data_IF_936519532995
#
_entry.id   IF_936519532995
#
_cell.length_a   1.000
_cell.length_b   1.000
_cell.length_c   1.000
_cell.angle_alpha   90.00
_cell.angle_beta   90.00
_cell.angle_gamma   90.00
#
_symmetry.space_group_name_H-M   'P 1'
#
loop_
_entity.id
_entity.type
_entity.pdbx_description
1 polymer ?
#
# COMPACT_ATOMS: atom_id res chain seq x y z
N UNK A 1 19.77 18.07 -10.81
CA UNK A 1 18.93 17.40 -11.00
C UNK A 1 17.67 17.83 -10.45
N UNK A 2 16.98 17.70 -11.41
CA UNK A 2 15.26 18.44 -10.84
C UNK A 2 14.54 17.73 -11.32
N UNK A 3 13.58 17.33 -10.40
CA UNK A 3 12.65 16.03 -10.18
C UNK A 3 11.25 16.64 -10.36
N UNK A 4 10.52 15.97 -11.09
CA UNK A 4 8.80 16.33 -11.19
C UNK A 4 8.22 16.08 -9.82
N UNK A 5 8.03 16.94 -9.08
CA UNK A 5 7.19 16.75 -7.97
C UNK A 5 6.21 15.89 -7.76
N UNK A 6 4.83 16.26 -8.97
CA UNK A 6 4.07 15.79 -9.87
C UNK A 6 4.32 14.16 -9.70
N UNK A 7 5.36 13.90 -10.34
CA UNK A 7 5.45 12.31 -10.80
C UNK A 7 5.70 11.85 -9.57
N UNK A 8 6.71 12.31 -8.40
CA UNK A 8 6.94 11.68 -7.03
C UNK A 8 5.56 11.53 -6.71
N UNK A 9 4.55 12.52 -6.52
CA UNK A 9 3.20 12.34 -5.75
C UNK A 9 2.51 11.10 -6.19
N UNK A 10 2.50 11.21 -7.23
CA UNK A 10 1.63 9.79 -8.09
C UNK A 10 2.24 8.73 -7.82
N UNK A 11 4.04 8.53 -8.42
CA UNK A 11 4.41 6.87 -7.54
C UNK A 11 3.98 7.21 -6.04
N UNK A 12 4.56 7.80 -5.12
CA UNK A 12 3.89 7.60 -3.67
C UNK A 12 2.70 6.97 -3.38
N UNK A 13 1.63 7.92 -4.13
CA UNK A 13 -0.04 7.62 -3.99
C UNK A 13 -0.30 5.98 -4.35
N UNK A 14 0.68 5.28 -5.81
CA UNK A 14 0.63 4.33 -6.05
C UNK A 14 1.12 3.25 -5.63
N UNK A 15 2.63 3.33 -5.08
CA UNK A 15 2.97 2.75 -3.98
C UNK A 15 2.08 2.37 -2.98
N UNK A 16 1.50 3.52 -2.17
CA UNK A 16 0.67 3.77 -1.06
C UNK A 16 -0.99 2.73 -1.47
N UNK A 17 -1.44 2.92 -2.63
CA UNK A 17 -2.43 1.73 -2.60
C UNK A 17 -2.16 0.37 -3.48
N UNK A 18 -0.91 0.26 -3.74
CA UNK A 18 -0.15 -1.08 -3.97
C UNK A 18 -0.17 -1.95 -3.24
N UNK A 19 0.14 -1.06 -1.95
CA UNK A 19 0.75 -1.91 -0.70
C UNK A 19 -0.38 -1.87 0.62
N UNK A 20 -1.31 -1.11 0.37
CA UNK A 20 -2.29 -0.72 1.37
C UNK A 20 -2.94 -2.28 1.72
N UNK A 21 -3.79 -2.81 3.05
CA UNK A 21 -4.49 -3.89 3.26
C UNK A 21 -5.57 -3.74 2.45
N UNK A 22 -6.85 -4.69 2.21
CA UNK A 22 -8.09 -4.32 1.63
C UNK A 22 -8.73 -3.74 2.21
N UNK A 23 -8.59 -2.79 3.12
CA UNK A 23 -9.15 -1.45 3.77
C UNK A 23 -8.33 -0.49 3.41
N UNK A 24 -7.56 -0.23 3.12
CA UNK A 24 -7.02 0.64 2.51
C UNK A 24 -5.61 1.31 3.51
N UNK A 25 -5.69 0.85 5.12
CA UNK A 25 -4.52 0.81 5.63
C UNK A 25 -2.83 0.65 4.72
N UNK A 26 -2.47 1.85 5.34
CA UNK A 26 -0.53 1.47 4.30
C UNK A 26 0.65 2.20 5.12
N UNK A 27 1.57 1.81 5.24
CA UNK A 27 2.92 2.20 6.41
C UNK A 27 3.14 3.60 5.89
N UNK A 28 3.24 4.59 6.71
CA UNK A 28 3.83 5.90 5.98
C UNK A 28 5.10 5.46 6.63
N UNK A 29 6.23 5.82 5.17
CA UNK A 29 7.62 5.70 5.04
C UNK A 29 8.08 6.63 3.91
N UNK A 30 6.80 7.44 3.50
CA UNK A 30 7.91 8.39 2.40
C UNK A 30 7.87 9.55 3.01
N UNK A 31 8.60 10.39 2.06
CA UNK A 31 8.65 11.72 2.59
C UNK A 31 7.45 12.26 2.98
N UNK A 32 7.63 13.53 3.95
CA UNK A 32 7.23 14.20 4.23
C UNK A 32 6.12 15.09 3.72
N UNK A 33 6.71 15.98 2.82
CA UNK A 33 6.10 17.03 1.80
C UNK A 33 5.07 16.15 1.27
N UNK A 34 5.35 15.02 0.24
CA UNK A 34 4.52 14.28 -0.27
C UNK A 34 3.14 14.20 0.33
N UNK A 35 3.83 13.00 1.34
CA UNK A 35 2.38 13.03 1.91
C UNK A 35 1.91 14.11 2.39
N UNK A 36 2.24 15.34 2.90
CA UNK A 36 1.05 16.39 3.02
C UNK A 36 0.61 16.87 2.01
N UNK A 37 1.01 16.87 1.01
CA UNK A 37 0.72 17.25 -0.68
C UNK A 37 -0.77 16.15 -0.75
N UNK A 38 -0.48 15.08 -0.62
CA UNK A 38 -1.49 13.78 -0.59
C UNK A 38 -2.39 13.75 0.35
N UNK A 39 -2.47 14.49 1.44
CA UNK A 39 -3.21 15.07 2.43
C UNK A 39 -3.89 16.16 2.00
N UNK A 40 -3.66 17.26 1.82
CA UNK A 40 -3.93 18.23 1.04
C UNK A 40 -5.04 18.08 -0.05
N UNK A 41 -4.72 16.92 -1.13
CA UNK A 41 -5.08 16.58 -1.64
C UNK A 41 -6.46 15.57 -1.98
N UNK A 42 -6.67 15.18 -0.55
CA UNK A 42 -7.82 14.49 0.14
C UNK A 42 -8.00 12.75 -0.28
N UNK A 43 -6.25 12.63 -0.61
CA UNK A 43 -6.56 10.91 -1.23
C UNK A 43 -5.71 10.41 -0.13
N UNK A 44 -5.45 10.98 0.77
CA UNK A 44 -4.92 9.97 2.30
C UNK A 44 -5.45 11.14 3.61
N UNK A 45 -5.00 10.33 5.08
CA UNK A 45 -5.91 11.16 5.69
C UNK A 45 -4.58 11.62 6.79
N UNK A 46 -4.79 12.47 7.40
CA UNK A 46 -3.45 13.26 8.32
C UNK A 46 -1.94 12.63 8.67
N UNK A 47 -1.05 12.52 8.11
CA UNK A 47 0.67 12.17 8.00
C UNK A 47 1.18 12.47 8.98
N UNK A 48 0.79 13.70 9.34
CA UNK A 48 1.33 14.42 10.70
C UNK A 48 1.08 13.61 12.53
N UNK A 49 0.61 12.32 12.65
CA UNK A 49 0.13 11.70 13.73
C UNK A 49 1.40 10.89 14.58
N UNK A 50 1.22 10.35 15.57
CA UNK A 50 2.00 9.19 16.15
C UNK A 50 1.90 7.77 15.42
N UNK A 51 0.76 7.29 14.60
CA UNK A 51 0.61 6.03 13.89
C UNK A 51 1.89 5.93 13.23
N UNK A 52 2.10 4.80 12.84
CA UNK A 52 2.94 3.96 12.00
C UNK A 52 1.76 4.28 10.32
N UNK A 53 0.83 4.20 10.26
CA UNK A 53 -0.07 3.70 9.08
C UNK A 53 -0.29 5.08 8.62
N UNK A 54 -1.24 5.46 7.67
CA UNK A 54 -2.32 6.01 7.00
C UNK A 54 -3.07 5.45 6.64
N UNK A 55 -4.60 5.86 6.56
CA UNK A 55 -5.80 5.29 5.71
C UNK A 55 -5.62 6.29 4.56
N UNK A 56 -6.05 5.61 3.18
CA UNK A 56 -6.12 6.41 2.00
C UNK A 56 -7.67 6.36 2.26
N UNK A 57 -8.31 7.13 1.67
CA UNK A 57 -9.27 7.60 1.24
C UNK A 57 -10.19 6.68 0.22
N UNK A 58 -10.97 7.02 -0.37
CA UNK A 58 -11.85 6.36 -1.21
C UNK A 58 -11.32 6.30 -2.71
N UNK A 59 -11.21 7.57 -2.84
CA UNK A 59 -10.85 8.20 -4.25
C UNK A 59 -9.11 8.16 -3.98
N UNK A 60 -8.51 8.73 -2.93
CA UNK A 60 -6.99 7.85 -2.90
C UNK A 60 -6.93 6.39 -3.49
N UNK A 61 -7.43 5.68 -2.72
CA UNK A 61 -7.52 4.40 -3.31
C UNK A 61 -7.39 3.46 -4.67
N UNK A 62 -8.81 4.01 -5.22
CA UNK A 62 -9.40 4.35 -6.66
C UNK A 62 -8.01 4.98 -7.23
N UNK A 63 -7.85 6.28 -7.36
CA UNK A 63 -6.60 6.67 -8.06
C UNK A 63 -5.51 6.04 -8.06
N UNK A 64 -4.71 6.13 -6.66
CA UNK A 64 -4.09 5.12 -6.64
C UNK A 64 -3.48 3.87 -7.29
N UNK A 65 -4.74 3.11 -7.06
CA UNK A 65 -4.87 2.03 -8.01
C UNK A 65 -4.42 2.13 -9.57
N UNK A 66 -5.07 2.73 -9.81
CA UNK A 66 -5.32 3.17 -11.23
C UNK A 66 -3.71 3.68 -12.00
N UNK A 67 -3.36 4.11 -11.34
CA UNK A 67 -1.70 4.89 -11.41
C UNK A 67 -1.10 3.73 -10.83
N UNK A 68 -1.04 2.88 -10.33
CA UNK A 68 -0.43 1.20 -9.86
C UNK A 68 -0.65 0.50 -10.47
N UNK A 69 -1.48 0.20 -11.45
CA UNK A 69 -1.87 -1.04 -12.51
C UNK A 69 -0.89 0.24 -14.20
N UNK A 70 -0.89 1.75 -14.30
CA UNK A 70 -0.36 2.05 -15.24
C UNK A 70 1.79 2.21 -15.39
N UNK A 71 1.79 1.93 -13.66
CA UNK A 71 3.30 2.31 -13.42
C UNK A 71 3.80 0.86 -13.62
N UNK A 72 3.19 0.05 -12.86
CA UNK A 72 3.36 -1.31 -12.77
C UNK A 72 2.86 -2.35 -12.77
N UNK A 73 2.01 -2.08 -13.70
CA UNK A 73 0.76 -3.19 -14.48
C UNK A 73 1.91 -3.64 -15.58
N UNK A 74 2.94 -4.73 -15.38
CA UNK A 74 3.14 -5.69 -16.75
C UNK A 74 2.81 -5.88 -17.73
N UNK A 75 2.95 -5.05 -18.83
CA UNK A 75 2.91 -5.52 -20.40
C UNK A 75 2.21 -4.14 -21.23
N UNK A 76 2.59 -3.52 -22.28
CA UNK A 76 1.85 -3.15 -22.80
C UNK A 76 1.53 -1.25 -22.26
N UNK A 77 2.61 -0.60 -22.42
CA UNK A 77 2.34 0.74 -23.39
C UNK A 77 1.18 0.38 -24.13
N UNK A 78 -0.07 1.41 -23.96
CA UNK A 78 -1.22 1.54 -24.87
C UNK A 78 -0.60 2.79 -25.20
N UNK A 79 0.14 2.73 -26.65
CA UNK A 79 0.74 3.91 -27.28
C UNK A 79 -1.13 4.10 -28.27
N UNK A 80 -1.71 5.03 -28.16
CA UNK A 80 -2.81 5.01 -29.08
C UNK A 80 -2.32 4.92 -30.92
N UNK A 81 -1.28 4.15 -31.13
CA UNK A 81 -1.35 3.88 -32.80
C UNK A 81 -2.39 2.97 -33.22
N UNK A 82 -3.21 3.91 -33.82
CA UNK A 82 -3.97 3.38 -35.21
C UNK A 82 -3.50 2.32 -36.00
N UNK A 83 -3.57 1.36 -35.77
CA UNK A 83 -3.98 0.49 -36.82
C UNK A 83 -4.84 -0.78 -36.70
N UNK A 84 -5.19 -1.53 -37.06
CA UNK A 84 -6.01 -2.66 -37.77
C UNK A 84 -5.36 -4.15 -37.38
N UNK A 85 -5.50 -5.18 -36.73
CA UNK A 85 -5.79 -6.52 -36.85
C UNK A 85 -4.96 -7.67 -35.75
N UNK A 86 -6.00 -8.56 -35.45
CA UNK A 86 -5.27 -9.77 -34.90
C UNK A 86 -4.93 -10.28 -33.76
N UNK A 87 -6.14 -11.20 -33.18
CA UNK A 87 -5.19 -11.91 -32.17
C UNK A 87 -5.36 -12.03 -31.08
N UNK A 88 -7.02 -12.77 -30.54
CA UNK A 88 -7.08 -13.30 -29.14
C UNK A 88 -5.65 -14.45 -28.75
N UNK A 89 -6.10 -14.02 -27.12
CA UNK A 89 -5.64 -15.10 -26.51
C UNK A 89 -4.07 -14.96 -25.74
N UNK A 90 -3.97 -14.64 -24.80
CA UNK A 90 -3.10 -15.82 -23.73
C UNK A 90 -3.19 -14.80 -22.03
N UNK A 91 -4.07 -14.97 -21.06
CA UNK A 91 -4.28 -14.95 -19.77
C UNK A 91 -3.06 -14.67 -18.86
N UNK A 92 -3.64 -13.57 -18.58
CA UNK A 92 -3.35 -13.45 -16.91
C UNK A 92 -3.25 -14.30 -15.75
N UNK A 93 -2.29 -14.98 -15.43
CA UNK A 93 -2.06 -15.91 -14.72
C UNK A 93 -0.42 -15.38 -13.62
N UNK A 94 -0.23 -14.22 -14.15
CA UNK A 94 1.25 -13.45 -12.85
C UNK A 94 0.22 -12.63 -11.81
N UNK A 95 -0.52 -12.13 -12.01
CA UNK A 95 -1.16 -11.23 -10.89
C UNK A 95 -1.75 -11.93 -9.73
N UNK A 96 -1.78 -13.22 -10.09
CA UNK A 96 -2.81 -14.03 -8.43
C UNK A 96 -0.99 -14.19 -7.67
N UNK A 97 0.19 -14.54 -8.24
CA UNK A 97 1.48 -14.43 -7.71
C UNK A 97 1.52 -13.42 -6.21
N UNK A 98 1.38 -12.16 -7.01
CA UNK A 98 2.03 -10.71 -6.26
C UNK A 98 0.69 -10.86 -5.03
N UNK A 99 -0.28 -11.17 -5.11
CA UNK A 99 -1.82 -11.42 -3.93
C UNK A 99 -1.14 -12.26 -3.18
N UNK A 100 -0.66 -13.48 -3.80
CA UNK A 100 -0.47 -14.53 -2.12
C UNK A 100 0.65 -14.34 -1.61
N UNK A 101 1.89 -13.18 -2.06
CA UNK A 101 2.93 -12.79 -1.26
C UNK A 101 2.21 -12.52 0.03
N UNK A 102 1.82 -11.39 -0.36
CA UNK A 102 1.07 -10.45 0.53
C UNK A 102 0.41 -11.38 1.84
N UNK A 103 -0.35 -12.08 1.61
CA UNK A 103 -0.94 -13.06 2.48
C UNK A 103 -0.12 -13.91 3.30
N UNK A 104 1.22 -13.99 3.02
CA UNK A 104 2.24 -14.76 4.01
C UNK A 104 3.22 -13.35 5.22
N UNK A 105 2.83 -12.09 4.44
CA UNK A 105 3.37 -11.08 5.64
C UNK A 105 2.62 -10.71 6.79
N UNK A 106 1.45 -10.54 6.37
CA UNK A 106 -0.07 -10.15 7.13
C UNK A 106 0.26 -11.29 7.90
N UNK A 107 0.30 -12.80 8.14
CA UNK A 107 0.55 -13.38 8.86
C UNK A 107 1.22 -13.52 9.94
N UNK A 108 2.83 -13.34 9.83
CA UNK A 108 4.04 -13.77 10.41
C UNK A 108 3.34 -11.99 11.45
N UNK A 109 3.32 -11.07 10.67
CA UNK A 109 2.98 -9.42 12.01
C UNK A 109 1.67 -10.14 13.11
N UNK A 110 0.71 -10.50 12.66
CA UNK A 110 0.16 -11.17 14.03
C UNK A 110 0.22 -12.39 14.66
N UNK A 111 1.23 -12.87 14.82
CA UNK A 111 1.69 -13.92 15.48
C UNK A 111 2.57 -13.53 16.57
N UNK A 112 3.41 -12.28 16.00
CA UNK A 112 4.85 -11.66 17.10
C UNK A 112 3.16 -10.55 18.15
N UNK A 113 2.34 -10.24 17.85
CA UNK A 113 1.34 -9.28 18.42
C UNK A 113 0.91 -10.27 19.79
N UNK A 114 0.41 -11.29 19.15
CA UNK A 114 -0.04 -12.49 20.42
C UNK A 114 0.67 -13.07 21.15
N UNK A 115 2.27 -13.37 20.55
CA UNK A 115 3.21 -13.29 21.78
C UNK A 115 4.21 -12.56 22.56
N UNK A 116 3.38 -11.24 21.99
CA UNK A 116 4.04 -10.27 23.50
C UNK A 116 2.88 -9.96 24.30
N UNK A 117 1.42 -10.36 24.21
CA UNK A 117 0.46 -10.71 25.17
C UNK A 117 0.20 -11.09 25.99
N UNK A 118 0.72 -12.28 25.46
CA UNK A 118 0.51 -13.47 26.55
C UNK A 118 2.01 -13.52 27.34
N UNK A 119 3.43 -12.76 27.38
CA UNK A 119 4.36 -12.98 27.88
C UNK A 119 4.20 -11.66 29.17
N UNK A 120 3.13 -10.38 28.64
CA UNK A 120 2.28 -9.68 30.30
C UNK A 120 1.95 -10.21 30.81
N UNK A 121 0.81 -11.00 30.30
CA UNK A 121 -0.26 -11.85 31.72
C UNK A 121 0.78 -12.80 32.66
N UNK A 122 2.12 -13.31 32.10
CA UNK A 122 2.71 -14.05 33.22
C UNK A 122 3.23 -13.67 34.35
N UNK A 123 3.49 -12.10 33.65
CA UNK A 123 4.89 -11.78 34.85
C UNK A 123 3.34 -10.63 36.23
N UNK A 124 2.58 -10.54 35.69
CA UNK A 124 1.72 -9.86 36.69
C UNK A 124 0.98 -10.92 37.57
N UNK A 125 1.04 -12.70 37.26
CA UNK A 125 0.63 -13.21 38.17
C UNK A 125 1.71 -13.94 39.42
N UNK A 126 2.58 -13.05 39.72
CA UNK A 126 3.92 -13.21 40.73
C UNK A 126 4.10 -12.32 41.25
N UNK A 127 3.36 -11.27 41.71
CA UNK A 127 3.59 -10.26 42.81
C UNK A 127 2.41 -10.29 43.67
N UNK A 128 1.55 -11.31 43.85
CA UNK A 128 0.32 -11.15 45.08
C UNK A 128 0.71 -12.28 46.01
N UNK A 129 2.02 -12.26 46.64
CA UNK A 129 2.06 -12.74 47.85
C UNK A 129 3.67 -12.22 48.90
N UNK A 130 3.14 -11.30 49.19
CA UNK A 130 3.94 -11.30 51.36
C UNK A 130 3.54 -9.67 51.71
#
# INVERSE_FOLDING_TARGET
MEYDDKLMEDAVLALLAALSSDDGNAWKGFDFEIMNRLHEQGFIGNPVNRNKSVWLTEEGLERGRAIAARLFGGSAQAEPANDSDTGVRAMSRANRAVVSAQHCASTFRQTKKKALLSKTFLNFGARGRL
#
